data_IF_792685479297
#
_entry.id   IF_792685479297
#
_cell.length_a   1.000
_cell.length_b   1.000
_cell.length_c   1.000
_cell.angle_alpha   90.00
_cell.angle_beta   90.00
_cell.angle_gamma   90.00
#
_symmetry.space_group_name_H-M   'P 1'
#
loop_
_entity.id
_entity.type
_entity.pdbx_description
1 polymer ?
#
# COMPACT_ATOMS: atom_id res chain seq x y z
N UNK A 1 -14.98 -17.32 33.54
CA UNK A 1 -15.62 -17.28 32.09
C UNK A 1 -15.28 -15.34 32.32
N UNK A 2 -14.76 -14.50 32.33
CA UNK A 2 -15.53 -12.80 32.28
C UNK A 2 -16.13 -13.12 30.62
N UNK A 3 -17.40 -12.56 31.47
CA UNK A 3 -18.44 -12.73 30.02
C UNK A 3 -18.18 -11.09 29.34
N UNK A 4 -17.82 -11.35 28.28
CA UNK A 4 -17.89 -9.79 26.90
C UNK A 4 -19.31 -8.74 27.33
N UNK A 5 -19.20 -8.08 27.15
CA UNK A 5 -20.12 -7.06 27.32
C UNK A 5 -21.04 -6.51 26.17
N UNK A 6 -19.94 -6.69 25.00
CA UNK A 6 -20.67 -6.75 23.72
C UNK A 6 -20.37 -8.43 22.71
N UNK A 7 -20.83 -8.40 21.63
CA UNK A 7 -20.76 -8.88 21.19
C UNK A 7 -19.32 -8.92 20.16
N UNK A 8 -18.33 -9.99 19.83
CA UNK A 8 -17.08 -9.83 19.12
C UNK A 8 -16.95 -9.43 17.71
N UNK A 9 -18.02 -9.26 17.08
CA UNK A 9 -18.60 -9.07 15.87
C UNK A 9 -17.27 -8.76 14.79
N UNK A 10 -16.24 -8.36 15.47
CA UNK A 10 -14.71 -8.00 14.66
C UNK A 10 -14.32 -8.98 14.13
N UNK A 11 -14.24 -10.39 15.20
CA UNK A 11 -13.27 -11.45 15.22
C UNK A 11 -14.15 -12.41 14.33
N UNK A 12 -15.49 -12.19 14.26
CA UNK A 12 -16.39 -13.17 13.62
C UNK A 12 -16.17 -12.39 12.11
N UNK A 13 -16.35 -11.42 11.59
CA UNK A 13 -16.17 -11.24 10.16
C UNK A 13 -14.88 -11.45 9.89
N UNK A 14 -13.59 -11.14 10.82
CA UNK A 14 -12.73 -11.44 10.32
C UNK A 14 -12.55 -12.84 9.96
N UNK A 15 -13.39 -13.66 10.52
CA UNK A 15 -13.21 -15.35 10.30
C UNK A 15 -14.17 -15.53 8.76
N UNK A 16 -15.18 -15.20 8.74
CA UNK A 16 -15.73 -15.34 7.51
C UNK A 16 -14.96 -14.63 6.59
N UNK A 17 -14.04 -13.53 6.40
CA UNK A 17 -13.58 -12.82 5.26
C UNK A 17 -12.27 -13.99 5.15
N UNK A 18 -11.63 -14.44 5.99
CA UNK A 18 -11.08 -15.56 5.72
C UNK A 18 -11.13 -16.75 5.60
N UNK A 19 -12.39 -16.95 5.88
CA UNK A 19 -13.21 -18.56 4.55
C UNK A 19 -13.60 -18.33 3.31
N UNK A 20 -14.15 -17.20 3.54
CA UNK A 20 -14.08 -16.64 1.89
C UNK A 20 -13.04 -16.33 0.99
N UNK A 21 -11.54 -16.80 1.74
CA UNK A 21 -10.17 -16.57 0.97
C UNK A 21 -9.98 -15.57 0.52
N UNK A 22 -10.71 -14.20 0.96
CA UNK A 22 -10.40 -12.25 0.42
C UNK A 22 -8.81 -12.37 0.98
N UNK A 23 -8.64 -12.79 2.13
CA UNK A 23 -6.99 -12.56 2.41
C UNK A 23 -5.58 -13.47 1.98
N UNK A 24 -6.40 -14.02 0.66
CA UNK A 24 -5.23 -15.15 -0.11
C UNK A 24 -4.38 -14.26 -0.60
N UNK A 25 -2.92 -14.27 -0.75
CA UNK A 25 -1.73 -13.50 -0.94
C UNK A 25 -1.96 -13.83 -2.54
N UNK A 26 -1.92 -12.83 -3.75
CA UNK A 26 -1.94 -12.39 -4.74
C UNK A 26 -0.79 -12.04 -5.37
N UNK A 27 0.06 -12.84 -5.60
CA UNK A 27 1.63 -12.75 -5.97
C UNK A 27 1.71 -12.61 -7.54
N UNK A 28 0.60 -13.24 -8.82
CA UNK A 28 0.76 -13.30 -9.39
C UNK A 28 0.14 -11.64 -9.97
N UNK A 29 -0.70 -11.13 -8.93
CA UNK A 29 -1.64 -10.18 -9.73
C UNK A 29 -0.41 -9.05 -9.22
N UNK A 30 0.30 -8.86 -8.36
CA UNK A 30 1.17 -8.23 -7.48
C UNK A 30 2.61 -7.91 -8.67
N UNK A 31 3.10 -9.24 -9.16
CA UNK A 31 3.96 -9.22 -10.18
C UNK A 31 3.96 -8.37 -11.38
N UNK A 32 2.23 -8.85 -12.02
CA UNK A 32 1.74 -7.84 -12.88
C UNK A 32 2.17 -6.55 -13.07
N UNK A 33 0.91 -6.32 -11.45
CA UNK A 33 1.35 -4.95 -11.33
C UNK A 33 2.72 -3.94 -11.39
N UNK A 34 3.97 -4.55 -10.82
CA UNK A 34 5.01 -4.21 -10.55
C UNK A 34 5.85 -4.33 -11.35
N UNK A 35 5.85 -4.84 -12.92
CA UNK A 35 5.98 -5.00 -13.75
C UNK A 35 5.47 -3.70 -15.00
N UNK A 36 4.29 -4.13 -14.74
CA UNK A 36 3.57 -2.95 -15.37
C UNK A 36 3.94 -1.19 -15.35
N UNK A 37 4.27 -1.28 -13.95
CA UNK A 37 4.77 0.28 -13.54
C UNK A 37 5.99 0.43 -14.01
N UNK A 38 7.08 -0.83 -14.10
CA UNK A 38 8.43 -0.61 -14.62
C UNK A 38 8.20 -0.47 -16.06
N UNK A 39 7.58 -1.24 -16.89
CA UNK A 39 7.56 -0.46 -18.50
C UNK A 39 6.59 0.36 -18.60
N UNK A 40 5.82 1.01 -18.20
CA UNK A 40 4.97 2.31 -18.44
C UNK A 40 6.28 3.37 -17.45
N UNK A 41 6.87 3.41 -16.51
CA UNK A 41 8.16 4.33 -16.48
C UNK A 41 9.28 4.45 -17.47
N UNK A 42 9.52 3.26 -18.61
CA UNK A 42 10.23 3.09 -19.26
C UNK A 42 10.14 3.10 -20.22
N UNK A 43 8.76 3.23 -20.71
CA UNK A 43 8.09 3.28 -21.78
C UNK A 43 8.06 5.31 -22.03
N UNK A 44 7.10 5.81 -20.84
CA UNK A 44 7.25 7.11 -21.30
C UNK A 44 8.67 8.17 -21.00
N UNK A 45 9.89 7.34 -20.36
CA UNK A 45 11.41 7.87 -20.79
C UNK A 45 11.76 7.91 -21.57
N UNK A 46 11.46 6.73 -22.57
CA UNK A 46 12.23 6.51 -24.00
C UNK A 46 11.58 7.42 -24.72
N UNK A 47 10.33 7.44 -24.64
CA UNK A 47 9.84 8.11 -25.82
C UNK A 47 9.49 9.45 -25.25
N UNK A 48 10.00 10.09 -24.32
CA UNK A 48 9.84 11.42 -23.28
C UNK A 48 9.12 12.71 -24.64
N UNK A 49 10.08 12.72 -25.58
CA UNK A 49 10.28 14.03 -26.71
C UNK A 49 9.46 13.61 -27.74
N UNK A 50 8.09 12.46 -27.36
CA UNK A 50 7.15 12.66 -28.49
C UNK A 50 5.83 12.93 -27.98
N UNK A 51 5.81 13.09 -26.76
CA UNK A 51 4.88 13.52 -25.70
C UNK A 51 4.27 15.32 -26.09
N UNK A 52 2.53 15.50 -25.94
CA UNK A 52 2.38 16.36 -24.93
C UNK A 52 2.92 16.87 -24.00
N UNK A 53 3.60 17.98 -22.96
CA UNK A 53 4.02 17.58 -21.69
C UNK A 53 3.03 17.71 -20.73
N UNK A 54 1.67 17.87 -20.46
CA UNK A 54 0.51 17.76 -20.12
C UNK A 54 -0.12 16.31 -20.08
N UNK A 55 -0.12 15.86 -21.68
CA UNK A 55 -0.18 14.65 -21.36
C UNK A 55 0.39 13.51 -20.71
N UNK A 56 1.86 13.93 -20.50
CA UNK A 56 2.79 13.08 -20.42
C UNK A 56 3.15 13.54 -18.68
N UNK A 57 3.13 14.67 -18.12
CA UNK A 57 2.60 14.88 -16.67
C UNK A 57 1.21 13.84 -16.14
N UNK A 58 0.05 13.98 -16.69
CA UNK A 58 -1.12 13.14 -16.37
C UNK A 58 -0.71 11.55 -16.30
N UNK A 59 0.10 11.12 -17.25
CA UNK A 59 -0.25 9.65 -17.42
C UNK A 59 1.21 9.37 -15.98
N UNK A 60 2.12 10.30 -15.92
CA UNK A 60 3.49 9.72 -14.89
C UNK A 60 2.51 10.45 -13.54
N UNK A 61 1.46 11.14 -13.45
CA UNK A 61 1.00 10.98 -11.75
C UNK A 61 -0.03 9.79 -11.98
N UNK A 62 -0.67 8.86 -13.22
CA UNK A 62 -1.28 7.96 -12.94
C UNK A 62 -0.61 6.82 -12.38
N UNK A 63 1.20 6.45 -13.15
CA UNK A 63 2.05 5.90 -13.08
C UNK A 63 2.28 5.89 -11.26
N UNK A 64 3.04 6.80 -10.88
CA UNK A 64 3.53 7.44 -9.61
C UNK A 64 2.09 7.16 -8.48
N UNK A 65 1.20 7.44 -8.93
CA UNK A 65 -0.34 7.25 -7.80
C UNK A 65 -0.31 5.51 -7.59
N UNK A 66 -0.12 4.50 -8.81
CA UNK A 66 -0.09 3.30 -8.87
C UNK A 66 1.13 2.80 -8.21
N UNK A 67 2.50 3.30 -8.05
CA UNK A 67 3.81 2.67 -7.81
C UNK A 67 2.99 3.32 -6.14
N UNK A 68 2.44 4.12 -5.60
CA UNK A 68 2.04 4.16 -3.90
C UNK A 68 1.40 3.38 -3.33
N UNK A 69 0.36 2.44 -4.02
CA UNK A 69 -0.37 1.46 -4.37
C UNK A 69 -0.06 0.11 -4.39
N UNK A 70 1.54 0.13 -4.97
CA UNK A 70 1.66 -1.30 -5.09
C UNK A 70 2.69 -1.60 -4.29
N UNK A 71 3.93 -0.14 -3.82
CA UNK A 71 4.65 0.14 -2.90
C UNK A 71 3.49 -0.13 -1.06
N UNK A 72 2.33 0.03 -0.99
CA UNK A 72 1.49 -0.43 0.07
C UNK A 72 1.46 -1.49 -0.13
N UNK A 73 0.90 -2.42 -0.69
CA UNK A 73 0.00 -3.85 -0.82
C UNK A 73 1.33 -4.74 -0.74
N UNK A 74 2.79 -4.21 -1.18
CA UNK A 74 3.92 -5.13 -0.86
C UNK A 74 4.57 -4.86 0.68
N UNK A 75 4.36 -4.13 1.06
CA UNK A 75 4.77 -3.62 2.54
C UNK A 75 3.63 -4.10 3.67
N UNK A 76 2.43 -4.35 3.07
CA UNK A 76 1.25 -4.85 3.54
C UNK A 76 1.72 -6.70 3.56
N UNK A 77 2.40 -6.92 2.98
CA UNK A 77 2.50 -8.20 2.47
C UNK A 77 1.14 -8.87 1.52
N UNK A 78 0.08 -8.34 0.99
CA UNK A 78 -0.45 -8.30 0.04
C UNK A 78 -0.23 -9.19 -0.84
N UNK A 79 0.88 -9.28 -1.69
CA UNK A 79 1.06 -9.88 -2.93
C UNK A 79 2.40 -11.01 -2.28
N UNK A 80 3.18 -11.11 -1.14
CA UNK A 80 3.59 -12.31 -0.99
C UNK A 80 3.66 -12.69 0.30
N UNK A 81 3.68 -14.05 1.05
CA UNK A 81 3.69 -14.32 2.23
C UNK A 81 5.34 -14.10 3.02
N UNK A 82 6.56 -13.93 2.04
CA UNK A 82 7.87 -13.85 2.41
C UNK A 82 7.98 -12.26 2.86
N UNK A 83 8.22 -12.16 4.39
CA UNK A 83 8.45 -10.14 4.77
C UNK A 83 9.67 -9.95 4.08
N UNK A 84 10.73 -10.83 4.47
CA UNK A 84 12.18 -10.20 3.88
C UNK A 84 11.87 -10.10 2.32
N UNK A 85 11.53 -10.80 1.44
CA UNK A 85 10.89 -10.85 0.18
C UNK A 85 10.41 -9.59 0.01
N UNK A 86 9.25 -9.50 0.08
CA UNK A 86 8.30 -8.39 0.14
C UNK A 86 9.15 -6.80 0.29
N UNK A 87 9.91 -6.80 1.88
CA UNK A 87 10.83 -6.06 2.02
C UNK A 87 11.88 -5.64 1.15
N UNK A 88 12.59 -6.09 0.46
CA UNK A 88 12.78 -6.20 -0.36
C UNK A 88 12.40 -5.44 -1.87
N UNK A 89 11.70 -6.02 -2.55
CA UNK A 89 10.78 -5.93 -3.64
C UNK A 89 10.45 -4.40 -3.23
N UNK A 90 9.55 -4.10 -2.12
CA UNK A 90 9.12 -2.56 -2.25
C UNK A 90 10.59 -0.94 -2.65
N UNK A 91 11.59 -1.74 -2.58
CA UNK A 91 12.43 -0.58 -2.83
C UNK A 91 12.84 -0.07 -4.00
N UNK A 92 12.63 -0.67 -5.23
CA UNK A 92 12.25 0.24 -6.61
C UNK A 92 11.17 0.53 -6.63
N UNK A 93 9.72 0.80 -5.93
CA UNK A 93 8.69 1.28 -5.62
C UNK A 93 8.67 2.46 -4.58
N UNK A 94 8.84 1.97 -3.34
CA UNK A 94 9.24 3.05 -2.47
C UNK A 94 10.26 4.01 -2.53
N UNK A 95 11.51 3.57 -2.57
CA UNK A 95 12.51 4.05 -2.40
C UNK A 95 13.11 4.82 -3.56
N UNK A 96 12.90 4.20 -4.53
CA UNK A 96 13.59 4.72 -5.81
C UNK A 96 12.21 5.48 -6.93
N UNK A 97 11.25 5.31 -6.67
CA UNK A 97 10.54 5.75 -7.48
C UNK A 97 9.92 6.92 -7.18
N UNK A 98 9.49 6.40 -5.83
CA UNK A 98 8.35 7.34 -4.83
C UNK A 98 9.58 8.43 -3.71
N UNK A 99 10.86 7.90 -3.48
CA UNK A 99 11.83 8.99 -2.96
C UNK A 99 11.43 8.82 -1.20
N UNK A 100 11.20 7.47 -1.01
CA UNK A 100 9.87 7.54 0.33
C UNK A 100 11.18 6.16 1.43
N UNK A 101 10.93 5.90 2.52
CA UNK A 101 11.71 5.18 3.26
C UNK A 101 10.31 3.74 3.72
N UNK A 102 11.13 2.59 2.89
CA UNK A 102 10.44 1.59 3.18
C UNK A 102 10.31 1.22 4.56
N UNK A 103 11.17 1.45 5.49
CA UNK A 103 11.20 1.29 7.23
C UNK A 103 10.14 2.27 7.67
N UNK A 104 10.40 3.64 7.57
CA UNK A 104 9.64 4.34 7.88
C UNK A 104 7.85 4.14 7.72
N UNK A 105 7.58 3.91 6.51
CA UNK A 105 6.35 3.60 5.96
C UNK A 105 6.03 2.76 7.06
N UNK A 106 6.59 1.38 7.09
CA UNK A 106 6.09 -0.02 7.76
C UNK A 106 5.70 0.25 8.91
N UNK A 107 7.05 1.44 9.71
CA UNK A 107 6.67 1.56 10.68
C UNK A 107 5.55 2.47 10.75
N UNK A 108 5.36 3.99 10.41
CA UNK A 108 4.39 4.80 10.56
C UNK A 108 3.12 3.59 10.69
N UNK A 109 2.45 3.34 9.43
CA UNK A 109 2.04 3.02 8.79
C UNK A 109 1.11 1.20 9.13
N UNK A 110 2.24 0.78 9.43
CA UNK A 110 1.90 -1.25 9.98
C UNK A 110 1.56 -0.90 11.35
N UNK A 111 2.84 -0.40 11.98
CA UNK A 111 2.58 -0.09 13.41
C UNK A 111 1.92 0.71 14.42
N UNK A 112 2.27 2.28 13.70
CA UNK A 112 0.87 3.14 14.31
C UNK A 112 -0.39 2.93 13.98
N UNK A 113 -0.28 3.31 12.37
CA UNK A 113 -1.94 3.78 12.07
C UNK A 113 -2.77 2.00 12.22
N UNK A 114 -2.44 1.17 11.59
CA UNK A 114 -2.96 -0.31 11.83
C UNK A 114 -3.18 -0.31 13.26
N UNK A 115 -2.60 -0.50 13.74
CA UNK A 115 -2.64 -1.73 15.28
C UNK A 115 -3.55 -0.43 16.20
N UNK A 116 -3.81 1.03 16.10
CA UNK A 116 -4.26 1.77 16.49
C UNK A 116 -5.31 2.50 15.78
N UNK A 117 -5.92 2.12 14.56
CA UNK A 117 -6.46 2.88 13.60
C UNK A 117 -7.55 3.24 14.51
N UNK A 118 -7.82 4.87 14.04
CA UNK A 118 -8.76 5.23 14.28
C UNK A 118 -9.35 5.61 15.62
N UNK A 119 -7.96 5.95 16.41
CA UNK A 119 -7.85 6.17 17.61
C UNK A 119 -7.57 7.40 18.17
N UNK A 120 -8.08 8.65 18.12
CA UNK A 120 -7.68 10.26 18.23
C UNK A 120 -6.59 10.29 18.88
N UNK A 121 -6.03 9.85 20.13
CA UNK A 121 -4.97 9.90 20.44
C UNK A 121 -4.11 9.46 20.19
N UNK A 122 -3.80 7.90 19.48
CA UNK A 122 -2.73 7.37 18.81
C UNK A 122 -2.77 6.78 17.06
N UNK A 123 -3.30 7.62 16.79
CA UNK A 123 -3.73 7.72 15.38
C UNK A 123 -3.03 8.65 15.14
N UNK A 124 -1.96 8.86 14.81
CA UNK A 124 -1.35 10.27 14.11
C UNK A 124 -1.73 10.26 12.96
N UNK A 125 -2.40 9.07 11.71
CA UNK A 125 -3.06 9.92 10.55
C UNK A 125 -4.31 10.17 10.54
N UNK A 126 -5.20 10.33 11.80
CA UNK A 126 -6.19 10.60 12.07
C UNK A 126 -5.85 12.53 11.44
N UNK A 127 -4.77 12.85 12.06
CA UNK A 127 -4.56 14.74 12.04
C UNK A 127 -3.67 14.61 10.48
N UNK A 128 -3.58 14.05 9.86
CA UNK A 128 -3.48 14.45 8.35
C UNK A 128 -3.95 15.42 7.87
N UNK A 129 -3.81 15.85 7.48
CA UNK A 129 -4.55 17.04 6.57
C UNK A 129 -5.63 18.11 7.11
N UNK A 130 -4.77 18.70 8.57
CA UNK A 130 -5.02 19.45 9.95
C UNK A 130 -6.66 18.59 9.94
N UNK A 131 -6.82 17.11 10.01
CA UNK A 131 -8.28 16.57 10.33
C UNK A 131 -9.26 16.80 9.58
N UNK A 132 -8.94 16.80 8.02
CA UNK A 132 -9.72 16.62 7.04
C UNK A 132 -10.37 15.31 6.85
N UNK A 133 -10.23 14.52 7.32
CA UNK A 133 -10.98 12.96 7.90
C UNK A 133 -11.19 12.59 9.37
N UNK A 134 -11.22 13.31 10.43
CA UNK A 134 -11.80 13.53 11.31
C UNK A 134 -12.93 14.13 11.71
#
# INVERSE_FOLDING_TARGET
MVKRMYPDTFSELKAQVRQAGLLKRVPIRGTIEMVGIVVALVGALVTMEMWNPFLLGFFMTIVFTRAVFVSHDILHLQYFKNKKLSFRLSYPFSAIILSNSSSWWDYKHNINHHTYCNIIEKDEDIRALDGAFT
#
